data_IF_557765953873
#
_entry.id   IF_557765953873
#
_cell.length_a   1.000
_cell.length_b   1.000
_cell.length_c   1.000
_cell.angle_alpha   90.00
_cell.angle_beta   90.00
_cell.angle_gamma   90.00
#
_symmetry.space_group_name_H-M   'P 1'
#
loop_
_entity.id
_entity.type
_entity.pdbx_description
1 polymer ?
#
# COMPACT_ATOMS: atom_id res chain seq x y z
N UNK A 1 -4.41 0.76 -1.63
CA UNK A 1 -4.52 0.53 -2.59
C UNK A 1 -6.02 1.23 -3.22
N UNK A 2 -5.70 2.73 -3.72
CA UNK A 2 -7.56 3.64 -3.75
C UNK A 2 -7.46 4.30 -4.59
N UNK A 3 -6.76 4.62 -6.00
CA UNK A 3 -6.49 5.46 -6.76
C UNK A 3 -6.11 4.97 -8.21
N UNK A 4 -6.62 3.40 -8.37
CA UNK A 4 -6.07 3.38 -9.60
C UNK A 4 -6.86 3.33 -10.88
N UNK A 5 -7.59 4.36 -10.50
CA UNK A 5 -8.80 4.85 -12.01
C UNK A 5 -9.02 6.32 -12.46
N UNK A 6 -8.39 7.45 -11.58
CA UNK A 6 -8.33 8.71 -11.53
C UNK A 6 -7.63 9.72 -12.25
N UNK A 7 -7.90 10.11 -13.43
CA UNK A 7 -6.39 10.88 -13.96
C UNK A 7 -6.02 11.79 -13.06
N UNK A 8 -4.92 11.94 -12.45
CA UNK A 8 -4.10 12.99 -11.72
C UNK A 8 -4.37 12.51 -10.57
N UNK A 9 -4.41 11.39 -10.08
CA UNK A 9 -4.29 10.45 -8.50
C UNK A 9 -3.88 9.07 -8.44
N UNK A 10 -3.01 8.86 -9.86
CA UNK A 10 -2.91 7.55 -9.79
C UNK A 10 -1.26 7.53 -8.92
N UNK A 11 -1.13 7.16 -7.53
CA UNK A 11 -0.27 6.52 -6.97
C UNK A 11 0.76 5.30 -8.13
N UNK A 12 1.99 5.98 -8.26
CA UNK A 12 2.70 5.02 -9.55
C UNK A 12 2.72 4.12 -8.72
N UNK A 13 2.59 2.93 -9.14
CA UNK A 13 2.60 1.30 -9.05
C UNK A 13 3.99 1.28 -9.89
N UNK A 14 5.02 0.14 -9.94
CA UNK A 14 6.20 -0.07 -11.07
C UNK A 14 5.75 -0.39 -12.33
N UNK A 15 4.90 -0.55 -12.78
CA UNK A 15 4.75 -0.63 -14.26
C UNK A 15 4.46 1.11 -14.75
N UNK A 16 5.24 1.61 -15.53
CA UNK A 16 4.40 2.65 -16.37
C UNK A 16 6.00 2.99 -17.37
N UNK A 17 5.40 3.51 -18.80
CA UNK A 17 6.25 4.19 -19.51
C UNK A 17 6.68 5.84 -19.52
N UNK A 18 7.92 6.21 -19.51
CA UNK A 18 7.90 7.41 -19.65
C UNK A 18 8.67 7.75 -21.34
N UNK A 19 8.83 8.52 -22.15
CA UNK A 19 9.45 9.07 -22.95
C UNK A 19 10.77 9.23 -22.87
N UNK A 20 11.77 8.50 -24.23
CA UNK A 20 13.13 8.72 -23.45
C UNK A 20 13.86 10.02 -23.28
N UNK A 21 13.26 10.99 -24.28
CA UNK A 21 13.33 12.34 -23.91
C UNK A 21 13.07 13.21 -22.61
N UNK A 22 11.96 12.50 -22.10
CA UNK A 22 11.68 12.95 -20.54
C UNK A 22 12.76 13.04 -19.50
N UNK A 23 13.32 11.46 -19.77
CA UNK A 23 14.12 10.98 -18.79
C UNK A 23 15.17 11.42 -18.76
N UNK A 24 15.70 12.43 -20.09
CA UNK A 24 17.12 13.18 -20.58
C UNK A 24 16.84 14.51 -19.66
N UNK A 25 15.56 14.73 -19.51
CA UNK A 25 15.16 16.64 -19.30
C UNK A 25 15.40 16.15 -17.55
N UNK A 26 15.01 15.07 -16.75
CA UNK A 26 15.02 15.12 -15.21
C UNK A 26 16.22 14.85 -14.97
N UNK A 27 17.11 14.47 -15.88
CA UNK A 27 18.84 13.41 -15.43
C UNK A 27 18.00 12.29 -14.73
N UNK A 28 17.18 11.40 -15.68
CA UNK A 28 17.32 9.76 -15.30
C UNK A 28 16.55 9.82 -13.21
N UNK A 29 17.24 8.77 -12.72
CA UNK A 29 16.40 7.92 -11.66
C UNK A 29 17.93 8.77 -10.34
N UNK A 30 17.16 8.56 -9.27
CA UNK A 30 17.93 8.94 -8.59
C UNK A 30 18.49 7.24 -7.65
N UNK A 31 19.84 6.86 -7.79
CA UNK A 31 19.99 5.96 -7.51
C UNK A 31 20.84 5.20 -6.11
N UNK A 32 20.52 6.39 -5.39
CA UNK A 32 20.57 6.10 -3.46
C UNK A 32 19.60 6.28 -2.61
N UNK A 33 18.33 6.02 -3.43
CA UNK A 33 16.92 6.10 -2.50
C UNK A 33 16.24 4.66 -3.35
N UNK A 34 15.07 4.07 -2.18
CA UNK A 34 14.68 3.00 -2.31
C UNK A 34 13.26 3.71 -3.29
N UNK A 35 12.72 4.55 -3.16
CA UNK A 35 11.31 5.24 -3.65
C UNK A 35 11.28 5.66 -5.16
N UNK A 36 12.37 4.60 -6.08
CA UNK A 36 12.96 5.35 -7.69
C UNK A 36 11.57 6.06 -8.30
N UNK A 37 10.23 5.29 -8.01
CA UNK A 37 9.26 5.90 -9.24
C UNK A 37 8.87 7.14 -8.93
N UNK A 38 8.26 7.36 -7.04
CA UNK A 38 8.11 8.44 -6.68
C UNK A 38 9.27 9.51 -6.89
N UNK A 39 10.17 9.40 -6.80
CA UNK A 39 11.11 10.45 -6.77
C UNK A 39 11.43 10.81 -8.45
N UNK A 40 11.83 10.04 -8.82
CA UNK A 40 11.22 10.38 -11.02
C UNK A 40 9.83 11.68 -10.92
N UNK A 41 8.97 10.51 -10.46
CA UNK A 41 7.64 11.09 -10.52
C UNK A 41 7.61 12.84 -9.94
N UNK A 42 8.00 13.20 -8.83
CA UNK A 42 8.30 14.38 -8.23
C UNK A 42 8.90 15.38 -9.07
N UNK A 43 10.71 15.06 -9.79
CA UNK A 43 11.40 15.56 -10.56
C UNK A 43 10.63 15.90 -11.71
N UNK A 44 9.70 14.95 -12.62
CA UNK A 44 8.82 15.59 -13.93
C UNK A 44 7.85 16.45 -13.45
N UNK A 45 7.23 16.29 -12.04
CA UNK A 45 6.34 17.61 -11.72
C UNK A 45 7.01 18.78 -11.62
N UNK A 46 8.14 18.93 -11.07
CA UNK A 46 9.12 20.21 -11.14
C UNK A 46 9.43 20.49 -12.47
N UNK A 47 10.28 19.58 -13.14
CA UNK A 47 10.92 20.12 -14.32
C UNK A 47 9.58 20.57 -15.26
N UNK A 48 8.53 20.49 -15.26
CA UNK A 48 7.48 21.32 -15.90
C UNK A 48 6.23 21.68 -15.53
N UNK A 49 6.93 22.43 -14.21
CA UNK A 49 6.39 23.01 -13.52
C UNK A 49 4.27 23.04 -12.77
N UNK A 50 4.63 21.85 -13.07
CA UNK A 50 3.06 20.84 -12.65
C UNK A 50 2.51 20.26 -13.93
N UNK A 51 3.01 20.21 -15.34
CA UNK A 51 2.21 20.30 -16.08
C UNK A 51 2.34 18.68 -16.35
N UNK A 52 3.29 17.68 -15.80
CA UNK A 52 3.31 16.35 -15.46
C UNK A 52 2.28 15.39 -15.23
N UNK A 53 1.88 14.82 -16.27
CA UNK A 53 0.30 13.90 -15.79
C UNK A 53 0.91 12.60 -16.51
N UNK A 54 0.28 11.80 -15.70
CA UNK A 54 -0.05 10.52 -15.94
C UNK A 54 -1.16 10.43 -15.86
N UNK A 55 -1.28 9.03 -17.26
CA UNK A 55 -2.74 8.04 -18.13
C UNK A 55 -2.74 7.11 -17.62
N UNK A 56 -4.10 6.83 -17.21
CA UNK A 56 -3.79 5.24 -16.50
C UNK A 56 -4.23 4.74 -17.58
N UNK A 57 -3.37 3.29 -18.03
CA UNK A 57 -3.23 2.43 -18.71
C UNK A 57 -4.07 1.40 -18.23
N UNK A 58 -5.51 0.50 -19.15
CA UNK A 58 -6.03 -0.67 -18.58
C UNK A 58 -5.55 -1.78 -19.29
N UNK A 59 -4.80 -2.68 -18.71
CA UNK A 59 -4.10 -3.70 -19.64
C UNK A 59 -4.38 -5.25 -18.43
N UNK A 60 -3.78 -5.69 -18.99
CA UNK A 60 -3.67 -6.98 -18.27
C UNK A 60 -1.95 -7.40 -17.63
N UNK A 61 -1.83 -7.30 -16.30
CA UNK A 61 -0.48 -7.02 -15.44
C UNK A 61 -0.73 -8.59 -14.38
N UNK A 62 0.65 -9.03 -15.06
CA UNK A 62 1.48 -10.27 -14.27
C UNK A 62 2.34 -9.68 -13.48
N UNK A 63 2.73 -10.23 -12.14
CA UNK A 63 3.60 -9.98 -11.16
C UNK A 63 4.35 -10.60 -10.07
N UNK A 64 5.52 -11.65 -10.23
CA UNK A 64 5.77 -12.22 -9.67
C UNK A 64 5.69 -12.37 -8.04
N UNK A 65 5.30 -13.60 -7.72
CA UNK A 65 5.03 -13.28 -5.81
C UNK A 65 6.70 -13.39 -5.27
N UNK A 66 6.85 -13.24 -3.80
CA UNK A 66 8.06 -13.27 -3.41
C UNK A 66 7.93 -14.86 -3.04
N UNK A 67 8.88 -15.74 -3.39
CA UNK A 67 8.97 -17.11 -3.52
C UNK A 67 10.59 -17.79 -2.80
N UNK A 68 9.99 -18.22 -1.86
CA UNK A 68 11.45 -19.22 -1.17
C UNK A 68 11.17 -20.53 -1.10
N UNK A 69 12.57 -21.25 -0.84
CA UNK A 69 12.42 -22.50 -0.60
C UNK A 69 11.93 -23.46 0.34
N UNK A 70 11.57 -22.40 1.25
CA UNK A 70 11.09 -22.26 2.51
C UNK A 70 10.08 -21.19 2.81
N UNK A 71 8.78 -21.73 3.70
CA UNK A 71 7.53 -21.11 3.87
C UNK A 71 7.80 -20.27 4.49
N UNK A 72 8.64 -20.11 5.59
CA UNK A 72 9.20 -19.39 6.92
C UNK A 72 10.16 -18.48 5.81
N UNK A 73 10.80 -17.94 4.96
CA UNK A 73 11.84 -17.44 4.13
C UNK A 73 10.60 -16.63 3.36
N UNK A 74 9.75 -17.30 2.84
CA UNK A 74 8.33 -16.59 2.16
C UNK A 74 7.82 -15.29 2.56
N UNK A 75 7.15 -15.78 4.13
CA UNK A 75 7.33 -14.64 5.28
C UNK A 75 8.02 -13.81 5.34
N UNK A 76 9.17 -14.03 5.98
CA UNK A 76 10.25 -13.15 6.00
C UNK A 76 10.36 -12.00 4.48
N UNK A 77 10.54 -12.68 3.68
CA UNK A 77 10.53 -11.80 2.34
C UNK A 77 9.93 -11.07 2.06
N UNK A 78 8.42 -11.35 1.96
CA UNK A 78 7.24 -10.90 1.88
C UNK A 78 7.19 -9.74 3.19
N UNK A 79 7.74 -10.09 4.30
CA UNK A 79 7.50 -8.95 5.34
C UNK A 79 8.66 -7.84 4.76
N UNK A 80 10.05 -7.69 4.57
CA UNK A 80 10.99 -7.48 4.12
C UNK A 80 10.49 -6.41 3.05
N UNK A 81 9.38 -6.93 1.64
CA UNK A 81 9.13 -6.15 0.55
C UNK A 81 7.98 -4.78 1.14
N UNK A 82 7.11 -5.46 1.73
CA UNK A 82 6.27 -4.28 2.44
C UNK A 82 7.20 -3.56 3.52
N UNK A 83 8.00 -3.78 3.91
CA UNK A 83 8.55 -2.49 4.71
C UNK A 83 9.63 -1.69 3.73
N UNK A 84 10.18 -2.05 2.81
CA UNK A 84 10.71 -1.27 1.73
C UNK A 84 9.77 -0.48 0.96
N UNK A 85 8.55 -1.04 0.90
CA UNK A 85 7.56 0.17 0.02
C UNK A 85 7.18 1.00 0.60
N UNK A 86 6.79 0.40 1.80
CA UNK A 86 5.92 1.88 3.50
C UNK A 86 7.41 2.44 3.33
N UNK A 87 8.37 1.98 3.43
CA UNK A 87 10.35 3.22 3.55
C UNK A 87 10.05 3.98 2.61
N UNK A 88 9.51 3.54 1.53
CA UNK A 88 9.94 4.29 0.19
C UNK A 88 8.76 5.92 0.40
N UNK A 89 7.65 6.04 1.25
CA UNK A 89 6.82 7.04 2.08
C UNK A 89 8.04 7.94 2.83
N UNK A 90 8.48 7.36 3.76
CA UNK A 90 9.58 7.73 4.52
C UNK A 90 10.71 8.26 3.83
N UNK A 91 11.28 8.14 2.75
CA UNK A 91 12.07 8.89 1.82
C UNK A 91 11.22 10.08 1.08
N UNK A 92 10.46 9.43 0.36
CA UNK A 92 9.79 9.97 -0.59
C UNK A 92 8.83 11.41 -0.09
N UNK A 93 8.40 11.28 1.12
CA UNK A 93 8.03 12.73 2.18
C UNK A 93 8.71 13.71 1.73
N UNK A 94 9.73 13.92 2.66
CA UNK A 94 10.87 15.03 2.73
C UNK A 94 11.39 15.51 1.02
N UNK A 95 11.78 14.08 0.77
CA UNK A 95 12.37 14.72 -0.57
C UNK A 95 11.11 15.64 -1.66
N UNK A 96 9.69 15.29 -1.65
CA UNK A 96 9.34 15.83 -2.34
C UNK A 96 9.17 17.19 -1.54
N UNK A 97 9.01 17.38 -0.16
CA UNK A 97 8.52 18.57 0.54
C UNK A 97 9.81 19.53 0.06
N UNK A 98 10.92 19.43 0.21
CA UNK A 98 11.88 19.59 -0.48
C UNK A 98 12.04 20.41 -1.60
N UNK A 99 11.93 19.81 -2.63
CA UNK A 99 11.36 20.00 -4.03
C UNK A 99 10.15 20.94 -4.31
N UNK A 100 9.28 21.28 -3.34
CA UNK A 100 8.29 21.89 -3.61
C UNK A 100 8.36 23.27 -3.29
N UNK A 101 8.74 23.01 -1.47
CA UNK A 101 8.82 24.20 -0.99
C UNK A 101 9.91 25.06 -0.42
N UNK A 102 11.30 24.04 -0.45
CA UNK A 102 12.62 24.33 -0.20
C UNK A 102 13.07 24.96 -1.75
N UNK A 103 13.30 24.30 -2.83
CA UNK A 103 13.95 24.79 -3.56
C UNK A 103 13.10 25.79 -4.51
N UNK A 104 14.12 26.49 -5.23
CA UNK A 104 13.11 27.63 -6.02
C UNK A 104 12.30 27.36 -7.34
N UNK A 105 13.01 25.85 -8.03
CA UNK A 105 12.03 25.19 -9.41
C UNK A 105 10.84 24.88 -8.36
N UNK A 106 10.51 24.10 -7.40
CA UNK A 106 9.10 24.16 -7.23
C UNK A 106 8.34 25.05 -6.82
N UNK A 107 8.53 26.69 -6.60
CA UNK A 107 7.76 27.62 -6.34
C UNK A 107 7.12 28.01 -7.68
N UNK A 108 7.34 27.44 -9.40
CA UNK A 108 6.32 27.47 -10.07
C UNK A 108 5.59 26.89 -10.02
N UNK A 109 5.21 25.65 -9.32
CA UNK A 109 4.19 25.10 -9.35
C UNK A 109 3.01 25.49 -8.11
N UNK A 110 1.39 25.80 -9.20
CA UNK A 110 0.81 26.06 -8.34
C UNK A 110 0.35 25.89 -6.82
N UNK A 111 0.35 26.41 -6.16
CA UNK A 111 0.59 26.00 -4.10
C UNK A 111 -0.50 24.76 -3.91
N UNK A 112 -1.57 24.67 -4.63
CA UNK A 112 -2.90 23.84 -4.83
C UNK A 112 -2.95 21.97 -5.51
N UNK A 113 -1.48 22.49 -6.47
CA UNK A 113 -1.03 21.23 -6.46
C UNK A 113 0.64 20.35 -5.74
N UNK A 114 0.90 21.11 -5.27
CA UNK A 114 1.87 21.13 -4.54
C UNK A 114 1.71 20.18 -3.41
N UNK A 115 0.43 21.10 -2.21
CA UNK A 115 -0.16 20.78 -1.44
C UNK A 115 -1.28 19.62 -1.69
N UNK A 116 -0.99 19.39 -2.66
CA UNK A 116 -2.71 17.63 -3.19
C UNK A 116 -1.36 16.99 -2.83
N UNK A 117 -0.25 17.15 -3.78
CA UNK A 117 0.78 15.62 -3.84
C UNK A 117 1.11 15.14 -2.44
N UNK A 118 1.45 16.49 -2.01
CA UNK A 118 2.19 16.20 -0.25
C UNK A 118 1.16 15.33 0.12
N UNK A 119 0.26 15.56 0.47
CA UNK A 119 -1.39 15.45 0.96
C UNK A 119 -1.54 13.73 0.62
N UNK A 120 -1.56 13.46 -0.42
CA UNK A 120 -2.08 12.09 -1.28
C UNK A 120 -0.89 11.46 -0.76
N UNK A 121 0.66 11.71 -0.97
CA UNK A 121 1.42 10.85 -0.32
C UNK A 121 1.46 10.51 0.92
N UNK A 122 1.28 11.50 1.66
CA UNK A 122 0.96 11.45 3.21
C UNK A 122 -0.14 10.64 3.50
N UNK A 123 -1.50 10.84 3.21
CA UNK A 123 -2.34 10.28 3.41
C UNK A 123 -2.08 8.93 3.52
N UNK A 124 -1.97 8.25 2.10
CA UNK A 124 -1.79 6.82 1.18
C UNK A 124 -0.63 6.33 2.74
N UNK A 125 0.36 6.27 2.73
CA UNK A 125 1.75 6.24 3.86
C UNK A 125 0.53 6.02 5.55
N UNK A 126 0.14 7.32 5.48
CA UNK A 126 -0.61 7.14 6.74
C UNK A 126 -1.64 5.83 7.12
N UNK A 127 -2.73 6.03 6.09
CA UNK A 127 -3.88 5.00 6.12
C UNK A 127 -3.11 3.30 5.71
N UNK A 128 -1.74 3.28 5.05
CA UNK A 128 -0.92 2.14 5.24
C UNK A 128 -0.71 1.82 5.96
N UNK A 129 -0.38 2.05 7.18
CA UNK A 129 0.18 1.74 8.27
C UNK A 129 -0.33 2.12 9.48
N UNK A 130 -1.54 2.89 9.81
CA UNK A 130 -2.80 2.94 10.30
C UNK A 130 -4.22 2.37 10.56
N UNK A 131 -4.81 1.95 9.06
CA UNK A 131 -5.84 1.62 8.92
C UNK A 131 -5.79 -0.33 9.16
N UNK A 132 -4.64 -0.70 8.88
CA UNK A 132 -4.65 -2.57 9.43
C UNK A 132 -4.60 -3.06 10.58
N UNK A 133 -3.94 -2.20 11.51
CA UNK A 133 -3.68 -1.79 12.83
C UNK A 133 -5.29 -1.31 13.48
N UNK A 134 -5.91 -0.61 13.04
CA UNK A 134 -6.98 -0.13 13.81
C UNK A 134 -8.33 -0.90 13.17
N UNK A 135 -8.26 -1.51 12.02
CA UNK A 135 -9.38 -2.27 11.98
C UNK A 135 -9.64 -3.77 12.50
N UNK A 136 -8.25 -4.44 12.82
CA UNK A 136 -7.85 -5.69 13.79
C UNK A 136 -7.85 -5.24 14.96
N UNK A 137 -7.46 -3.89 15.44
CA UNK A 137 -7.36 -3.49 17.19
C UNK A 137 -8.31 -2.73 17.53
N UNK A 138 -8.61 -1.83 16.91
CA UNK A 138 -9.26 -0.93 17.12
C UNK A 138 -10.20 -0.85 17.72
N UNK A 139 -11.28 -1.99 17.40
CA UNK A 139 -12.64 -2.30 17.89
C UNK A 139 -12.74 -2.32 19.05
N UNK A 140 -11.32 -3.00 20.12
CA UNK A 140 -11.61 -3.51 21.21
C UNK A 140 -10.82 -2.39 21.91
N UNK A 141 -10.22 -1.59 21.57
CA UNK A 141 -9.50 -0.49 22.75
C UNK A 141 -10.67 0.29 23.63
N UNK A 142 -11.53 0.79 22.84
CA UNK A 142 -12.73 1.34 23.94
C UNK A 142 -12.24 0.37 25.22
N UNK A 143 -13.10 -0.85 24.70
CA UNK A 143 -14.02 -1.77 25.67
C UNK A 143 -12.36 -2.05 26.88
N UNK A 144 -11.41 -2.31 26.46
CA UNK A 144 -10.35 -2.45 26.79
C UNK A 144 -9.82 -1.57 27.89
N UNK A 145 -9.95 -0.04 27.55
CA UNK A 145 -9.01 1.27 28.27
C UNK A 145 -10.72 1.85 28.88
N UNK A 146 -11.76 1.17 28.61
CA UNK A 146 -12.74 2.13 29.00
C UNK A 146 -13.70 1.24 30.27
N UNK A 147 -13.37 0.11 30.20
CA UNK A 147 -13.35 -0.92 31.31
C UNK A 147 -15.32 -1.08 31.44
N UNK A 148 -15.81 -1.48 32.58
CA UNK A 148 -17.68 -1.94 32.83
C UNK A 148 -17.70 -0.29 32.35
N UNK A 149 -17.15 0.80 32.97
CA UNK A 149 -18.40 1.74 32.94
C UNK A 149 -18.53 2.52 31.37
N UNK A 150 -17.47 1.95 30.07
CA UNK A 150 -17.29 1.97 28.73
C UNK A 150 -18.90 1.61 28.41
N UNK A 151 -19.42 0.39 28.76
CA UNK A 151 -20.00 -0.32 28.50
C UNK A 151 -21.57 0.09 28.33
N UNK A 152 -21.84 0.80 29.27
CA UNK A 152 -22.96 1.54 30.14
C UNK A 152 -23.46 2.59 29.04
N UNK A 153 -22.31 3.26 28.71
CA UNK A 153 -22.54 4.35 27.70
C UNK A 153 -23.27 4.20 26.44
N UNK A 154 -24.11 5.14 25.80
CA UNK A 154 -24.85 4.77 24.72
C UNK A 154 -23.93 4.70 23.46
N UNK A 155 -22.59 5.31 23.71
CA UNK A 155 -21.55 5.18 22.30
C UNK A 155 -21.30 3.92 22.18
N UNK A 156 -21.55 3.10 23.38
CA UNK A 156 -20.75 1.45 23.44
C UNK A 156 -21.78 0.62 22.84
N UNK A 157 -23.04 0.91 23.15
CA UNK A 157 -24.18 0.77 22.25
C UNK A 157 -23.82 0.84 20.51
N UNK A 158 -24.01 1.87 20.41
CA UNK A 158 -24.26 2.26 19.23
C UNK A 158 -22.73 1.79 18.16
N UNK A 159 -21.52 1.64 18.92
CA UNK A 159 -20.45 1.20 18.67
C UNK A 159 -20.78 -0.40 18.45
N UNK A 160 -20.91 -1.19 18.93
CA UNK A 160 -21.18 -2.30 18.89
C UNK A 160 -22.41 -2.44 17.60
N UNK A 161 -23.33 -2.14 17.54
CA UNK A 161 -24.46 -2.00 16.72
C UNK A 161 -23.44 -1.84 14.84
N UNK A 162 -22.92 -0.55 15.44
CA UNK A 162 -22.04 -0.29 13.83
C UNK A 162 -20.92 -1.30 13.77
N UNK A 163 -20.53 -2.02 14.63
CA UNK A 163 -19.27 -3.02 14.16
C UNK A 163 -20.13 -4.50 13.45
N UNK A 164 -21.24 -4.44 14.31
CA UNK A 164 -22.25 -6.11 13.59
C UNK A 164 -22.53 -5.21 12.19
N UNK A 165 -22.82 -4.43 12.29
CA UNK A 165 -22.95 -4.03 10.45
C UNK A 165 -22.03 -4.03 9.38
N UNK A 166 -20.46 -3.79 9.98
CA UNK A 166 -19.48 -3.52 9.07
C UNK A 166 -18.92 -5.03 8.84
N UNK A 167 -19.13 -6.00 10.11
CA UNK A 167 -18.67 -7.52 10.17
C UNK A 167 -19.47 -8.14 8.81
N UNK A 168 -20.76 -7.83 9.37
CA UNK A 168 -21.97 -8.24 8.26
C UNK A 168 -21.31 -7.95 6.58
N UNK A 169 -21.23 -6.86 6.47
CA UNK A 169 -20.97 -6.16 5.20
C UNK A 169 -19.31 -7.02 5.21
N UNK A 170 -18.45 -7.03 5.88
CA UNK A 170 -16.99 -6.95 5.16
C UNK A 170 -17.02 -8.78 4.93
N UNK A 171 -17.98 -9.72 5.95
CA UNK A 171 -18.19 -11.25 5.30
C UNK A 171 -18.90 -10.95 4.09
N UNK A 172 -19.66 -10.73 3.58
CA UNK A 172 -20.03 -10.54 2.36
C UNK A 172 -19.22 -10.50 1.42
N UNK A 173 -18.47 -9.65 1.62
CA UNK A 173 -17.35 -9.07 0.75
C UNK A 173 -16.46 -10.23 0.59
N UNK A 174 -15.83 -10.88 1.93
CA UNK A 174 -14.97 -12.04 1.84
C UNK A 174 -15.58 -13.14 0.88
N UNK A 175 -17.04 -13.55 1.38
CA UNK A 175 -17.17 -14.55 0.43
C UNK A 175 -17.41 -14.43 -0.90
N UNK A 176 -17.63 -13.15 -1.22
CA UNK A 176 -18.07 -12.71 -2.66
C UNK A 176 -16.62 -12.65 -3.21
N UNK A 177 -15.57 -12.10 -3.00
CA UNK A 177 -14.31 -12.05 -3.33
C UNK A 177 -13.35 -12.90 -3.42
N UNK A 178 -13.55 -13.98 -2.24
CA UNK A 178 -13.26 -15.43 -2.45
C UNK A 178 -13.64 -16.15 -3.42
N UNK A 179 -14.98 -15.95 -3.69
CA UNK A 179 -15.36 -17.26 -4.69
C UNK A 179 -14.81 -16.40 -6.18
N UNK A 180 -14.74 -15.05 -6.00
CA UNK A 180 -14.49 -14.90 -7.84
C UNK A 180 -12.74 -15.10 -7.79
N UNK A 181 -11.85 -15.36 -6.40
CA UNK A 181 -10.65 -15.59 -6.27
C UNK A 181 -10.71 -16.88 -6.99
N UNK A 182 -11.37 -17.73 -6.22
CA UNK A 182 -11.67 -19.30 -6.26
C UNK A 182 -11.82 -19.82 -7.98
N UNK A 183 -12.66 -18.81 -8.49
CA UNK A 183 -13.00 -18.93 -9.79
C UNK A 183 -11.93 -18.61 -10.70
N UNK A 184 -11.23 -17.51 -10.51
CA UNK A 184 -10.25 -17.17 -11.40
C UNK A 184 -8.99 -17.75 -11.10
N UNK A 185 -8.52 -18.50 -10.20
CA UNK A 185 -7.61 -19.31 -9.82
C UNK A 185 -7.67 -20.54 -10.75
N UNK A 186 -8.60 -21.37 -10.60
CA UNK A 186 -9.15 -22.70 -10.72
C UNK A 186 -8.98 -22.40 -12.32
N UNK A 187 -9.82 -21.17 -12.92
CA UNK A 187 -9.89 -20.92 -14.54
C UNK A 187 -8.37 -21.02 -15.35
N UNK A 188 -7.28 -20.51 -14.33
CA UNK A 188 -5.83 -20.30 -14.65
C UNK A 188 -5.12 -21.68 -13.89
N UNK A 189 -5.71 -22.51 -13.32
CA UNK A 189 -4.55 -23.39 -13.43
C UNK A 189 -4.29 -24.42 -14.71
N UNK A 190 -3.29 -24.76 -14.52
CA UNK A 190 -2.51 -25.76 -15.42
C UNK A 190 -3.52 -27.77 -16.01
N UNK A 191 -4.07 -27.41 -14.60
CA UNK A 191 -4.61 -28.82 -14.85
C UNK A 191 -6.53 -29.19 -15.17
N UNK A 192 -6.64 -27.66 -16.06
CA UNK A 192 -7.92 -27.85 -16.79
C UNK A 192 -9.07 -27.53 -15.41
N UNK A 193 -9.86 -26.00 -15.39
CA UNK A 193 -10.66 -25.21 -14.24
C UNK A 193 -10.92 -26.20 -12.65
N UNK A 194 -10.08 -26.54 -12.54
CA UNK A 194 -10.27 -27.05 -10.95
C UNK A 194 -8.88 -27.13 -10.60
N UNK A 195 -8.87 -26.52 -9.38
CA UNK A 195 -7.41 -26.42 -8.19
C UNK A 195 -7.55 -28.00 -7.75
N UNK A 196 -6.76 -27.93 -7.19
CA UNK A 196 -5.93 -29.44 -6.11
C UNK A 196 -6.65 -29.14 -4.90
N UNK A 197 -7.11 -30.07 -4.60
CA UNK A 197 -7.74 -30.12 -3.08
C UNK A 197 -6.72 -29.39 -2.12
N UNK A 198 -5.55 -29.58 -2.10
CA UNK A 198 -4.57 -28.40 -1.23
C UNK A 198 -4.62 -26.63 -1.76
N UNK A 199 -4.88 -26.87 -2.90
CA UNK A 199 -5.07 -24.90 -2.89
C UNK A 199 -5.98 -24.42 -3.14
N UNK A 200 -7.29 -25.67 -3.40
CA UNK A 200 -8.76 -25.30 -2.19
C UNK A 200 -9.09 -24.67 -1.40
N UNK A 201 -8.06 -25.71 -0.17
CA UNK A 201 -8.06 -25.44 1.39
C UNK A 201 -7.16 -23.87 1.08
N UNK A 202 -6.28 -23.89 0.33
CA UNK A 202 -5.26 -22.75 1.07
C UNK A 202 -5.83 -21.39 0.79
N UNK A 203 -6.52 -21.20 -0.78
CA UNK A 203 -7.67 -20.40 -0.64
C UNK A 203 -8.83 -19.78 0.59
N UNK A 204 -9.45 -21.37 0.76
CA UNK A 204 -10.71 -21.05 1.77
C UNK A 204 -9.80 -20.48 2.89
N UNK A 205 -8.66 -21.41 3.74
CA UNK A 205 -8.03 -20.58 4.89
C UNK A 205 -7.27 -19.19 4.89
N UNK A 206 -6.98 -18.76 3.39
CA UNK A 206 -6.77 -17.09 3.39
C UNK A 206 -7.50 -16.31 3.58
N UNK A 207 -8.88 -16.76 2.96
CA UNK A 207 -10.39 -15.92 2.88
C UNK A 207 -10.53 -15.68 4.65
N UNK A 208 -10.65 -16.99 5.11
CA UNK A 208 -10.72 -16.68 6.39
C UNK A 208 -9.88 -16.37 7.81
N UNK A 209 -8.76 -16.57 7.09
CA UNK A 209 -7.51 -15.61 8.10
C UNK A 209 -7.54 -14.54 7.88
N UNK A 210 -8.31 -13.58 6.81
CA UNK A 210 -8.24 -12.56 6.07
C UNK A 210 -8.28 -11.42 7.29
N UNK A 211 -8.55 -11.56 7.86
CA UNK A 211 -9.14 -10.33 9.13
C UNK A 211 -7.97 -10.05 9.67
N UNK A 212 -7.36 -10.89 10.30
CA UNK A 212 -5.99 -11.12 11.30
C UNK A 212 -5.12 -10.94 10.53
N UNK A 213 -4.67 -11.88 9.11
CA UNK A 213 -3.89 -11.25 8.44
C UNK A 213 -3.20 -10.07 7.93
N UNK A 214 -4.44 -9.83 7.21
CA UNK A 214 -4.36 -7.89 7.30
C UNK A 214 -4.41 -6.68 8.00
N UNK A 215 -4.39 -7.24 9.49
CA UNK A 215 -3.92 -6.07 10.69
C UNK A 215 -2.34 -6.24 10.66
N UNK A 216 -1.99 -7.41 10.26
CA UNK A 216 -0.67 -7.97 10.55
C UNK A 216 0.11 -7.18 9.33
N UNK A 217 -0.50 -6.71 8.10
CA UNK A 217 -0.17 -6.49 7.58
C UNK A 217 0.53 -5.07 7.61
N UNK A 218 -0.11 -4.40 8.06
CA UNK A 218 0.06 -2.90 8.84
C UNK A 218 1.32 -2.51 9.55
N UNK A 219 2.11 -3.99 9.78
CA UNK A 219 3.06 -3.46 11.12
C UNK A 219 4.47 -3.22 10.19
N UNK A 220 4.79 -3.89 9.05
CA UNK A 220 6.30 -3.98 8.24
C UNK A 220 5.94 -1.99 7.93
N UNK A 221 4.84 -1.43 7.98
CA UNK A 221 4.66 -0.14 7.53
C UNK A 221 4.86 0.49 8.76
N UNK A 222 4.62 0.12 9.98
CA UNK A 222 4.97 1.17 11.06
C UNK A 222 6.35 0.69 11.37
N UNK A 223 7.34 -0.13 11.30
CA UNK A 223 8.44 -0.53 11.39
C UNK A 223 9.28 0.27 10.73
N UNK A 224 9.27 0.97 9.31
CA UNK A 224 9.63 1.47 9.13
C UNK A 224 9.65 2.66 8.85
N UNK A 225 8.23 3.19 9.71
CA UNK A 225 8.46 4.84 10.02
C UNK A 225 9.06 4.81 11.20
N UNK A 226 8.83 3.78 12.03
CA UNK A 226 9.98 3.82 13.69
C UNK A 226 11.10 4.21 12.95
N UNK A 227 11.74 3.14 12.66
CA UNK A 227 13.20 3.16 11.92
C UNK A 227 13.71 4.54 11.46
N UNK A 228 12.60 5.12 10.62
CA UNK A 228 12.87 6.44 10.01
C UNK A 228 12.72 7.28 11.06
N UNK A 229 12.19 7.43 12.23
CA UNK A 229 12.02 8.30 13.17
C UNK A 229 13.70 8.12 14.11
N UNK A 230 14.04 6.51 14.03
CA UNK A 230 15.46 6.27 14.73
C UNK A 230 16.48 6.81 13.90
N UNK A 231 16.54 7.17 13.21
CA UNK A 231 17.24 7.32 11.69
C UNK A 231 17.75 6.47 11.65
N UNK A 232 17.90 4.90 11.84
CA UNK A 232 18.26 3.71 11.21
C UNK A 232 17.79 3.70 9.95
N UNK A 233 17.85 3.66 8.82
CA UNK A 233 18.03 3.82 7.12
C UNK A 233 18.25 2.76 6.82
N UNK A 234 17.29 2.15 6.30
CA UNK A 234 17.26 0.48 5.00
C UNK A 234 18.16 0.82 4.00
N UNK A 235 18.98 -0.58 3.76
CA UNK A 235 20.11 -0.59 2.93
C UNK A 235 18.91 -1.18 1.79
N UNK A 236 19.40 -1.29 0.59
CA UNK A 236 19.09 -1.85 -0.75
C UNK A 236 19.42 -3.39 -0.68
N UNK A 237 18.14 -4.10 0.03
CA UNK A 237 17.85 -5.69 -0.27
C UNK A 237 17.12 -5.86 -1.64
N UNK A 238 17.27 -6.84 -2.31
CA UNK A 238 16.75 -7.42 -3.51
C UNK A 238 16.07 -8.81 -3.13
N UNK A 239 15.04 -8.52 -3.45
CA UNK A 239 13.88 -9.59 -3.09
C UNK A 239 14.08 -10.43 -4.06
N UNK A 240 14.27 -11.86 -3.63
CA UNK A 240 14.66 -13.31 -4.23
C UNK A 240 13.12 -13.59 -5.16
N UNK A 241 13.09 -13.20 -6.51
CA UNK A 241 12.38 -13.70 -7.53
C UNK A 241 12.48 -15.06 -7.73
N UNK A 242 11.90 -16.60 -7.95
CA UNK A 242 11.88 -17.48 -8.89
C UNK A 242 10.95 -17.82 -9.78
#
# INVERSE_FOLDING_TARGET
>A
MTNLGISGETPFFAIYSVPLQVLYKVNFWEKELIAEDFLLFTKCLVKFDGGFQVYPFFGVFEGDAVIADDFIEEVIGQYKQLQRWAWGGVEAFPYMYKKFFIEPAGKNIPLRIRLRWIYLLFSNHFFWSSSPVLFSLGLFLPQIFGGPSFRQLPIAQNLAIFSQYFAIISFIYIIAFGYISYVYLAHNATNGSKLRPIQSLMVFLQFILSPFLYGLMGIPALDAQIKGIQGKYLGYWVTPKR
#
